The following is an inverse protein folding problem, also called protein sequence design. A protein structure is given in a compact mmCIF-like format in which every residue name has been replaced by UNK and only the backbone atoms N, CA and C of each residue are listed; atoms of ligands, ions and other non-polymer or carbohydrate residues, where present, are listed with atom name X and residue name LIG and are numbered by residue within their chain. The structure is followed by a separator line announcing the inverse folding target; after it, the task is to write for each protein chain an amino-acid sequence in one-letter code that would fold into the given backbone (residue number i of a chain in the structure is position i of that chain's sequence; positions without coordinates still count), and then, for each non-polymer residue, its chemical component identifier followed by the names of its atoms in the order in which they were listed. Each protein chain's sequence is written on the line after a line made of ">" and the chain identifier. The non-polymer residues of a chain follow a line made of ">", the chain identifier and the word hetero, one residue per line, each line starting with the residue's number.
data_IF_816886053385
#
_entry.id   IF_816886053385
#
_cell.length_a   1.000
_cell.length_b   1.000
_cell.length_c   1.000
_cell.angle_alpha   90.00
_cell.angle_beta   90.00
_cell.angle_gamma   90.00
#
_symmetry.space_group_name_H-M   'P 1'
#
loop_
_entity.id
_entity.type
_entity.pdbx_description
1 polymer ?
#
# COMPACT_ATOMS: atom_id res chain seq x y z
N UNK A 1 2.36 -14.33 5.94
CA UNK A 1 3.06 -15.24 4.68
C UNK A 1 2.55 -14.20 3.13
N UNK A 2 2.52 -14.92 1.92
CA UNK A 2 2.58 -14.58 0.67
C UNK A 2 2.06 -15.82 -0.25
N UNK A 3 1.65 -14.94 -1.20
CA UNK A 3 1.09 -15.89 -2.43
C UNK A 3 1.17 -15.15 -3.98
N UNK A 4 1.42 -15.77 -4.74
CA UNK A 4 1.80 -15.76 -6.28
C UNK A 4 0.63 -15.74 -6.46
N UNK A 5 0.47 -14.45 -7.86
CA UNK A 5 -0.57 -14.16 -8.39
C UNK A 5 -0.61 -15.02 -9.39
N UNK A 6 -1.67 -15.95 -10.08
CA UNK A 6 -2.07 -16.05 -11.25
C UNK A 6 -2.10 -15.03 -12.51
N UNK A 7 -0.91 -14.59 -13.00
CA UNK A 7 -1.03 -13.26 -13.61
C UNK A 7 -1.87 -13.45 -15.21
N UNK A 8 -1.61 -14.47 -15.57
CA UNK A 8 -2.65 -14.63 -16.88
C UNK A 8 -4.28 -14.78 -16.66
N UNK A 9 -5.05 -15.01 -15.44
CA UNK A 9 -5.86 -14.93 -14.83
C UNK A 9 -6.30 -13.36 -13.68
N UNK A 10 -5.50 -12.79 -13.83
CA UNK A 10 -5.45 -11.59 -12.51
C UNK A 10 -6.27 -10.49 -13.06
N UNK A 11 -7.09 -9.61 -12.73
CA UNK A 11 -7.82 -8.37 -13.58
C UNK A 11 -6.77 -7.67 -13.71
N UNK A 12 -5.72 -7.40 -13.14
CA UNK A 12 -4.61 -6.35 -13.60
C UNK A 12 -3.56 -7.05 -14.83
N UNK A 13 -4.09 -8.14 -15.16
CA UNK A 13 -2.31 -8.61 -16.07
C UNK A 13 -2.34 -7.32 -17.20
N UNK A 14 -3.20 -6.67 -18.01
CA UNK A 14 -2.71 -6.22 -19.63
C UNK A 14 -1.80 -5.08 -18.39
N UNK A 15 -2.62 -4.47 -17.47
CA UNK A 15 -1.92 -3.04 -16.73
C UNK A 15 -0.06 -3.54 -16.50
N UNK A 16 -0.21 -4.64 -16.10
CA UNK A 16 1.09 -5.21 -15.16
C UNK A 16 2.23 -5.08 -16.48
N UNK A 17 1.42 -6.03 -17.73
CA UNK A 17 2.44 -6.30 -18.94
C UNK A 17 2.90 -4.95 -19.38
N UNK A 18 1.76 -3.92 -19.47
CA UNK A 18 2.15 -2.72 -20.32
C UNK A 18 3.15 -2.05 -19.25
N UNK A 19 2.97 -1.37 -17.82
CA UNK A 19 3.58 -0.56 -17.28
C UNK A 19 4.85 -1.30 -17.04
N UNK A 20 5.36 -2.49 -17.04
CA UNK A 20 6.48 -3.32 -16.45
C UNK A 20 7.80 -3.46 -17.34
N UNK A 21 7.15 -2.46 -18.87
CA UNK A 21 8.13 -2.41 -19.76
C UNK A 21 8.98 -1.25 -19.30
N UNK A 22 8.18 -0.26 -19.18
CA UNK A 22 8.98 1.10 -18.75
C UNK A 22 10.39 1.25 -17.72
N UNK A 23 11.34 2.32 -18.36
CA UNK A 23 12.55 2.22 -17.18
C UNK A 23 12.00 3.09 -15.57
N UNK A 24 10.88 3.41 -15.71
CA UNK A 24 10.32 4.45 -14.54
C UNK A 24 8.86 3.66 -14.32
N UNK A 25 8.24 2.68 -13.65
CA UNK A 25 6.83 2.30 -14.13
C UNK A 25 6.17 3.01 -12.61
N UNK A 26 6.42 3.92 -12.33
CA UNK A 26 5.95 4.24 -11.00
C UNK A 26 5.50 6.22 -11.00
N UNK A 27 4.32 6.45 -10.40
CA UNK A 27 3.86 7.78 -10.17
C UNK A 27 3.73 8.26 -8.54
N UNK A 28 4.06 9.62 -8.76
CA UNK A 28 4.00 10.52 -7.04
C UNK A 28 2.70 11.02 -7.23
N UNK A 29 2.09 11.10 -6.02
CA UNK A 29 0.78 11.81 -5.99
C UNK A 29 0.89 12.54 -4.51
N UNK A 30 0.69 13.90 -4.24
CA UNK A 30 -0.05 14.25 -2.85
C UNK A 30 -1.33 14.80 -2.74
N UNK A 31 -1.74 14.36 -1.61
CA UNK A 31 -3.36 14.80 -1.39
C UNK A 31 -3.19 15.93 0.11
N UNK A 32 -4.34 16.54 0.34
CA UNK A 32 -4.13 16.82 1.93
C UNK A 32 -5.06 16.45 2.38
N UNK A 33 -4.70 16.00 3.09
CA UNK A 33 -5.76 15.27 4.35
C UNK A 33 -5.79 15.88 5.42
N UNK A 34 -7.92 16.29 5.72
CA UNK A 34 -7.92 16.54 7.18
C UNK A 34 -7.56 16.05 8.14
N UNK A 35 -6.41 16.28 9.30
CA UNK A 35 -6.49 15.47 10.60
C UNK A 35 -7.29 16.07 11.61
N UNK A 36 -7.58 16.88 11.31
CA UNK A 36 -8.15 17.51 13.00
C UNK A 36 -8.79 16.53 13.43
N UNK A 37 -10.03 15.59 13.22
CA UNK A 37 -10.43 14.57 14.20
C UNK A 37 -9.39 13.31 14.69
N UNK A 38 -8.29 12.87 13.70
CA UNK A 38 -7.29 12.46 14.04
C UNK A 38 -6.34 13.08 15.41
N UNK A 39 -5.87 13.91 15.25
CA UNK A 39 -5.54 15.16 16.05
C UNK A 39 -5.88 15.02 17.67
N UNK A 40 -7.02 15.32 17.23
CA UNK A 40 -7.91 15.63 18.92
C UNK A 40 -8.03 14.04 19.28
N UNK A 41 -8.32 13.01 18.83
CA UNK A 41 -8.54 12.05 19.46
C UNK A 41 -7.28 11.64 19.87
N UNK A 42 -6.02 12.01 19.15
CA UNK A 42 -4.71 11.17 19.42
C UNK A 42 -4.60 12.45 20.99
N UNK A 43 -4.91 13.38 21.14
CA UNK A 43 -4.09 14.35 22.51
C UNK A 43 -5.65 14.02 23.75
N UNK A 44 -6.30 13.64 23.05
CA UNK A 44 -7.40 13.63 24.75
C UNK A 44 -7.24 11.98 24.72
N UNK A 45 -6.48 10.95 23.87
CA UNK A 45 -6.28 9.37 24.84
C UNK A 45 -4.54 9.75 25.18
N UNK A 46 -3.84 10.56 25.23
CA UNK A 46 -2.44 10.89 25.37
C UNK A 46 -1.13 10.30 24.91
N UNK A 47 -2.16 10.07 23.48
CA UNK A 47 -1.07 9.23 22.27
C UNK A 47 0.03 9.49 21.48
N UNK A 48 0.92 9.25 20.85
CA UNK A 48 1.72 10.34 19.69
C UNK A 48 0.54 10.50 18.73
N UNK A 49 0.51 11.75 17.98
CA UNK A 49 0.02 11.55 16.74
C UNK A 49 0.75 11.45 15.45
N UNK A 50 2.39 11.24 15.64
CA UNK A 50 2.56 10.53 15.15
C UNK A 50 2.59 9.21 14.86
N UNK A 51 2.75 8.30 15.56
CA UNK A 51 2.26 6.87 15.45
C UNK A 51 0.76 6.23 15.34
N UNK A 52 -0.54 7.44 16.02
CA UNK A 52 -1.36 7.70 15.40
C UNK A 52 -1.37 7.86 13.84
N UNK A 53 -1.45 8.68 13.45
CA UNK A 53 -1.66 8.60 11.45
C UNK A 53 -1.06 7.61 11.38
N UNK A 54 0.38 6.68 11.40
CA UNK A 54 1.19 5.98 11.36
C UNK A 54 0.75 4.90 10.91
N UNK A 55 -0.30 4.40 12.02
CA UNK A 55 -0.81 3.16 12.34
C UNK A 55 -1.79 3.16 11.15
N UNK A 56 -3.02 4.36 11.09
CA UNK A 56 -4.13 4.96 10.23
C UNK A 56 -3.70 4.67 8.90
N UNK A 57 -2.26 5.10 8.23
CA UNK A 57 -2.16 4.83 6.88
C UNK A 57 -1.72 3.10 6.51
N UNK A 58 -0.76 2.46 7.54
CA UNK A 58 -0.45 1.38 7.75
C UNK A 58 -1.87 0.55 7.25
N UNK A 59 -2.55 0.81 8.40
CA UNK A 59 -3.88 -0.26 8.56
C UNK A 59 -4.78 0.38 7.13
N UNK A 60 -4.89 1.46 6.30
CA UNK A 60 -5.73 1.21 5.15
C UNK A 60 -4.64 1.06 4.09
N UNK A 61 -3.28 0.70 4.37
CA UNK A 61 -2.51 -0.14 3.09
C UNK A 61 -2.93 -1.37 3.37
N UNK A 62 -2.97 -1.92 4.38
CA UNK A 62 -2.78 -3.26 4.61
C UNK A 62 -4.91 -3.65 3.95
N UNK A 63 -5.98 -2.90 3.80
CA UNK A 63 -7.16 -3.45 3.72
C UNK A 63 -7.17 -3.16 1.98
N UNK A 64 -6.29 -2.23 1.35
CA UNK A 64 -6.19 -2.26 -0.24
C UNK A 64 -5.12 -3.05 -0.39
N UNK A 65 -5.59 -4.71 -0.84
CA UNK A 65 -5.22 -5.39 -1.63
C UNK A 65 -3.92 -5.11 -2.38
N UNK A 66 -4.52 -3.88 -3.68
CA UNK A 66 -3.08 -3.75 -4.21
C UNK A 66 -2.05 -3.08 -3.61
N UNK A 67 -1.75 -2.76 -2.41
CA UNK A 67 -0.74 -1.89 -1.52
C UNK A 67 0.30 -3.29 -1.19
N UNK A 68 -0.46 -4.23 -0.96
CA UNK A 68 0.22 -5.41 -0.84
C UNK A 68 0.71 -6.31 -1.62
N UNK A 69 0.88 -6.34 -3.16
CA UNK A 69 1.37 -6.31 -3.79
C UNK A 69 2.96 -5.93 -4.09
N UNK A 70 3.80 -6.91 -4.37
CA UNK A 70 5.27 -6.61 -4.74
C UNK A 70 5.68 -7.73 -6.72
N UNK A 71 6.25 -7.66 -6.52
CA UNK A 71 7.14 -7.79 -8.00
C UNK A 71 8.33 -8.64 -7.57
N UNK A 72 8.77 -9.48 -7.73
CA UNK A 72 9.47 -10.80 -6.89
C UNK A 72 10.20 -11.42 -8.38
N UNK A 73 11.26 -11.52 -8.65
CA UNK A 73 11.67 -12.10 -9.73
C UNK A 73 11.57 -11.53 -11.17
N UNK A 74 11.44 -9.96 -11.43
CA UNK A 74 10.93 -9.42 -12.03
C UNK A 74 9.85 -9.47 -12.95
N UNK A 75 9.50 -11.07 -12.81
CA UNK A 75 7.79 -11.14 -13.22
C UNK A 75 6.99 -11.47 -12.41
N UNK A 76 7.60 -12.08 -11.03
CA UNK A 76 6.29 -13.17 -10.44
C UNK A 76 5.85 -11.45 -9.87
N UNK A 77 4.12 -11.61 -9.40
CA UNK A 77 3.59 -10.76 -8.55
C UNK A 77 2.97 -11.18 -7.02
N UNK A 78 3.63 -11.35 -6.18
CA UNK A 78 3.34 -11.75 -5.09
C UNK A 78 2.47 -10.56 -4.45
N UNK A 79 1.71 -11.45 -3.63
CA UNK A 79 0.24 -10.49 -2.92
C UNK A 79 0.92 -10.95 -1.48
N UNK A 80 1.33 -10.10 -0.60
CA UNK A 80 1.12 -10.40 0.89
C UNK A 80 0.03 -10.14 1.93
N UNK A 81 0.20 -10.91 3.19
CA UNK A 81 -0.74 -11.05 3.94
C UNK A 81 -0.97 -9.53 4.65
N UNK A 82 0.55 -8.77 5.03
CA UNK A 82 0.06 -8.00 5.73
C UNK A 82 1.48 -7.49 5.07
N UNK A 83 1.51 -5.99 5.24
CA UNK A 83 2.82 -5.18 5.33
C UNK A 83 2.95 -4.38 6.07
N UNK A 84 4.51 -4.18 7.14
CA UNK A 84 4.76 -3.27 8.09
C UNK A 84 4.83 -1.50 7.80
N UNK A 85 5.54 -1.11 8.72
CA UNK A 85 6.05 0.03 8.69
C UNK A 85 7.85 -0.33 8.57
N UNK A 86 8.36 0.85 8.00
CA UNK A 86 9.91 0.68 7.81
C UNK A 86 10.61 1.60 9.05
#
# INVERSE_FOLDING_TARGET
>A
MKQYLNVATWNRSDHFHFFRQFEEPFFGVTVTIDCTKAYTTAKEKGISFFLYYLYQSLAAANAITPFRYRIENKTDVACYDVVHAS
#
